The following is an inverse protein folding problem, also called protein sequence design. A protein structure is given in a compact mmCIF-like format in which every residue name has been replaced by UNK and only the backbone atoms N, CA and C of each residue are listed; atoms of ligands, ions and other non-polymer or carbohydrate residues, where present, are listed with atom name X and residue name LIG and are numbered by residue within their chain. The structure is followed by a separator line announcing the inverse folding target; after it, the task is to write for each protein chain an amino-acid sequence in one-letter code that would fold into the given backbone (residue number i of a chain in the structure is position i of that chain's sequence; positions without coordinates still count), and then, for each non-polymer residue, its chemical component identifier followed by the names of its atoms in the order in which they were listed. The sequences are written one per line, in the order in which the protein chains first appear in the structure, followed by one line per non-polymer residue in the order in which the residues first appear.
data_IF_265389339913
#
_entry.id   IF_265389339913
#
_cell.length_a   1.000
_cell.length_b   1.000
_cell.length_c   1.000
_cell.angle_alpha   90.00
_cell.angle_beta   90.00
_cell.angle_gamma   90.00
#
_symmetry.space_group_name_H-M   'P 1'
#
loop_
_entity.id
_entity.type
_entity.pdbx_description
1 polymer ?
#
# COMPACT_ATOMS: atom_id res chain seq x y z
N UNK A 1 -6.68 7.72 10.78
CA UNK A 1 -7.50 6.85 9.96
C UNK A 1 -7.18 5.90 10.31
N UNK A 2 -8.18 4.82 9.93
CA UNK A 2 -7.90 3.13 9.31
C UNK A 2 -8.21 2.97 7.63
N UNK A 3 -7.18 2.45 7.18
CA UNK A 3 -7.41 2.08 5.83
C UNK A 3 -7.11 0.47 5.83
N UNK A 4 -7.72 0.06 4.19
CA UNK A 4 -7.42 -1.54 3.97
C UNK A 4 -6.59 -1.52 2.48
N UNK A 5 -5.58 -2.07 2.59
CA UNK A 5 -5.00 -2.31 1.56
C UNK A 5 -4.36 -3.57 1.12
N UNK A 6 -5.02 -4.26 -0.26
CA UNK A 6 -4.80 -5.41 -0.93
C UNK A 6 -3.64 -5.90 -1.52
N UNK A 7 -2.86 -7.31 -1.19
CA UNK A 7 -1.86 -7.56 -1.69
C UNK A 7 -1.71 -9.22 -1.97
N UNK A 8 -1.32 -9.32 -3.23
CA UNK A 8 -1.29 -11.14 -3.50
C UNK A 8 0.16 -11.05 -2.43
N UNK A 9 0.50 -12.02 -1.68
CA UNK A 9 1.36 -12.83 -0.91
C UNK A 9 2.63 -13.43 -1.50
N UNK A 10 2.14 -13.28 -2.94
CA UNK A 10 2.86 -14.79 -3.99
C UNK A 10 2.89 -14.16 -5.52
N UNK A 11 3.59 -14.96 -6.42
CA UNK A 11 3.39 -14.62 -7.79
C UNK A 11 4.47 -13.36 -8.37
N UNK A 12 3.96 -12.99 -9.80
CA UNK A 12 4.98 -12.04 -10.45
C UNK A 12 5.26 -10.21 -9.43
N UNK A 13 3.96 -9.98 -9.18
CA UNK A 13 4.11 -9.23 -8.12
C UNK A 13 3.95 -9.58 -6.80
N UNK A 14 4.10 -10.64 -6.20
CA UNK A 14 3.63 -11.05 -4.98
C UNK A 14 4.38 -9.99 -4.47
N UNK A 15 4.07 -9.56 -2.96
CA UNK A 15 4.52 -8.78 -1.60
C UNK A 15 3.71 -9.03 -0.58
N UNK A 16 4.52 -9.84 0.41
CA UNK A 16 3.96 -10.12 1.90
C UNK A 16 4.34 -9.77 2.70
N UNK A 17 3.38 -10.19 3.55
CA UNK A 17 3.68 -9.12 5.32
C UNK A 17 5.13 -9.40 5.76
N UNK A 18 5.53 -10.76 5.67
CA UNK A 18 6.48 -10.61 6.38
C UNK A 18 8.11 -9.90 5.39
N UNK A 19 8.03 -9.81 4.60
CA UNK A 19 8.74 -9.40 3.18
C UNK A 19 8.67 -8.00 4.03
N UNK A 20 7.46 -7.05 3.89
CA UNK A 20 7.72 -5.63 4.46
C UNK A 20 7.96 -5.37 5.90
N UNK A 21 7.91 -6.49 6.87
CA UNK A 21 8.77 -6.32 8.13
C UNK A 21 9.98 -6.42 7.88
N UNK A 22 10.97 -7.26 7.18
CA UNK A 22 12.45 -7.30 6.66
C UNK A 22 12.74 -5.76 6.15
N UNK A 23 11.82 -5.07 5.00
CA UNK A 23 12.74 -4.11 4.05
C UNK A 23 12.13 -3.11 5.15
N UNK A 24 11.33 -3.47 5.92
CA UNK A 24 11.18 -2.22 7.64
C UNK A 24 10.03 -1.04 6.69
N UNK A 25 10.05 -0.39 5.36
CA UNK A 25 9.44 0.36 4.88
C UNK A 25 8.86 0.43 3.12
N UNK A 26 8.36 0.49 2.72
CA UNK A 26 8.06 0.08 1.11
C UNK A 26 7.44 1.63 0.42
N UNK A 27 7.25 1.81 -0.77
CA UNK A 27 6.29 2.88 -1.38
C UNK A 27 5.36 1.78 -1.60
N UNK A 28 4.26 2.15 -1.42
CA UNK A 28 2.88 1.46 -2.01
C UNK A 28 2.54 2.01 -3.29
N UNK A 29 2.80 1.17 -3.98
CA UNK A 29 2.42 1.60 -5.79
C UNK A 29 1.39 0.59 -6.23
N UNK A 30 1.38 0.43 -7.74
CA UNK A 30 0.71 -0.69 -8.65
C UNK A 30 -0.71 -0.61 -8.41
N UNK A 31 -1.08 0.84 -7.56
CA UNK A 31 -2.67 1.49 -7.46
C UNK A 31 -3.00 1.96 -8.96
N UNK A 32 -3.96 1.58 -9.55
CA UNK A 32 -4.63 1.77 -11.21
C UNK A 32 -5.83 2.36 -10.82
N UNK A 33 -6.62 1.61 -9.72
CA UNK A 33 -8.15 2.04 -9.67
C UNK A 33 -8.86 3.17 -9.27
N UNK A 34 -9.04 3.89 -9.67
CA UNK A 34 -9.76 5.24 -9.62
C UNK A 34 -10.09 5.84 -8.33
N UNK A 35 -11.02 4.64 -7.30
CA UNK A 35 -11.69 4.85 -6.10
C UNK A 35 -10.53 4.64 -4.97
N UNK A 36 -9.79 3.71 -5.80
CA UNK A 36 -8.46 3.83 -4.69
C UNK A 36 -7.00 4.60 -4.48
N UNK A 37 -7.10 5.31 -5.82
CA UNK A 37 -6.68 6.32 -5.57
C UNK A 37 -7.39 7.73 -4.83
N UNK A 38 -8.92 7.69 -5.10
CA UNK A 38 -9.35 8.72 -4.48
C UNK A 38 -8.73 8.43 -2.87
N UNK A 39 -8.69 7.40 -1.95
CA UNK A 39 -8.59 6.79 -0.73
C UNK A 39 -7.39 7.27 -0.41
N UNK A 40 -6.13 6.95 -1.00
CA UNK A 40 -5.12 7.06 -1.02
C UNK A 40 -4.51 8.51 -1.00
N UNK A 41 -5.31 9.26 -1.25
CA UNK A 41 -5.02 11.01 -1.71
C UNK A 41 -5.73 11.66 -0.38
N UNK A 42 -6.31 10.64 0.32
CA UNK A 42 -6.73 11.23 1.67
C UNK A 42 -6.03 10.50 2.96
N UNK A 43 -5.23 9.82 2.38
CA UNK A 43 -4.33 8.92 3.66
C UNK A 43 -3.20 10.46 4.14
N UNK A 44 -2.87 10.38 5.43
CA UNK A 44 -1.69 10.84 6.07
C UNK A 44 -0.70 10.28 6.81
N UNK A 45 0.65 10.47 7.02
CA UNK A 45 1.28 10.16 8.32
C UNK A 45 0.50 9.95 9.10
N UNK A 46 0.84 8.66 9.62
CA UNK A 46 0.18 7.77 10.98
C UNK A 46 -0.50 7.56 10.54
N UNK A 47 -1.47 7.74 9.66
CA UNK A 47 -2.46 6.74 9.74
C UNK A 47 -2.52 5.21 9.40
N UNK A 48 -3.17 4.25 10.10
CA UNK A 48 -2.49 3.01 10.15
C UNK A 48 -3.76 1.93 8.75
N UNK A 49 -2.97 0.92 8.22
CA UNK A 49 -3.14 0.47 6.83
C UNK A 49 -3.27 -1.36 7.39
N UNK A 50 -4.33 -1.78 7.17
CA UNK A 50 -4.67 -2.76 7.08
C UNK A 50 -3.66 -3.65 5.97
N UNK A 51 -3.16 -4.70 6.07
CA UNK A 51 -2.87 -5.08 5.44
C UNK A 51 -3.34 -6.71 4.88
N UNK A 52 -3.97 -6.41 4.00
CA UNK A 52 -5.01 -7.62 3.59
C UNK A 52 -4.32 -8.54 2.13
N UNK A 53 -3.89 -9.69 2.94
CA UNK A 53 -3.69 -10.53 1.71
C UNK A 53 -5.12 -11.43 1.17
N UNK A 54 -4.65 -11.12 -0.56
CA UNK A 54 -5.68 -11.73 -1.15
C UNK A 54 -5.18 -12.44 -2.18
N UNK A 55 -6.29 -13.49 -3.05
CA UNK A 55 -6.11 -14.47 -3.77
C UNK A 55 -6.41 -15.63 -3.25
N UNK A 56 -5.41 -16.13 -2.91
CA UNK A 56 -5.86 -17.85 -2.55
C UNK A 56 -5.28 -17.48 -1.41
N UNK A 57 -5.12 -16.75 -0.72
CA UNK A 57 -4.92 -16.47 0.68
C UNK A 57 -6.16 -15.19 0.81
N UNK A 58 -7.01 -15.53 1.68
CA UNK A 58 -8.04 -14.11 2.30
C UNK A 58 -8.07 -13.40 3.50
N UNK A 59 -6.78 -12.61 3.85
CA UNK A 59 -7.04 -12.23 5.49
C UNK A 59 -6.46 -11.00 5.95
N UNK A 60 -6.32 -10.41 6.88
CA UNK A 60 -5.61 -9.58 7.22
C UNK A 60 -4.56 -10.44 8.40
N UNK A 61 -3.64 -10.43 7.54
CA UNK A 61 -2.18 -10.55 8.48
C UNK A 61 -1.59 -9.66 9.14
N UNK A 62 -1.16 -8.34 9.16
CA UNK A 62 -1.14 -7.12 10.18
C UNK A 62 -1.66 -5.77 9.84
N UNK A 63 -0.50 -4.91 10.52
CA UNK A 63 -0.98 -3.54 9.98
C UNK A 63 0.48 -2.89 9.63
N UNK A 64 0.22 -2.00 8.82
CA UNK A 64 1.31 -0.75 8.68
C UNK A 64 1.00 0.76 8.77
N UNK A 65 1.69 1.42 8.78
CA UNK A 65 1.43 2.56 9.40
C UNK A 65 1.76 3.65 8.06
N UNK A 66 1.55 4.70 7.08
CA UNK A 66 1.41 5.49 6.90
C UNK A 66 2.78 6.52 7.02
N UNK A 67 3.65 6.58 6.43
CA UNK A 67 5.10 7.85 6.88
C UNK A 67 5.29 8.87 5.82
N UNK A 68 4.33 9.10 4.84
CA UNK A 68 4.59 10.00 3.48
C UNK A 68 3.19 10.89 3.39
N UNK A 69 2.92 12.20 2.93
CA UNK A 69 1.58 12.20 2.45
C UNK A 69 1.79 11.46 1.19
N UNK A 70 0.89 11.76 0.50
CA UNK A 70 0.44 11.30 -0.71
C UNK A 70 1.30 12.07 -2.08
N UNK A 71 1.84 11.50 -2.94
CA UNK A 71 2.96 12.36 -3.74
C UNK A 71 2.61 11.78 -5.29
N UNK A 72 2.94 12.55 -6.56
CA UNK A 72 3.36 11.33 -7.51
C UNK A 72 4.13 10.38 -7.74
N UNK A 73 3.30 9.11 -8.11
CA UNK A 73 4.78 8.12 -8.32
C UNK A 73 5.16 8.31 -9.30
N UNK A 74 6.47 8.40 -8.86
CA UNK A 74 8.24 8.58 -9.87
C UNK A 74 8.23 7.67 -10.95
N UNK A 75 7.67 6.18 -10.74
CA UNK A 75 7.74 5.42 -11.99
C UNK A 75 6.65 5.56 -12.89
N UNK A 76 5.49 6.37 -12.89
CA UNK A 76 4.75 6.75 -13.61
C UNK A 76 4.55 7.97 -14.41
N UNK A 77 4.66 8.08 -16.05
CA UNK A 77 4.78 9.55 -16.71
C UNK A 77 3.64 10.03 -16.04
N UNK A 78 1.79 9.74 -15.57
CA UNK A 78 0.89 10.24 -15.61
C UNK A 78 0.68 10.32 -14.16
N UNK A 79 0.81 12.10 -13.06
CA UNK A 79 0.47 12.23 -12.17
C UNK A 79 -0.55 12.19 -11.26
N UNK A 80 -1.59 11.57 -12.47
CA UNK A 80 -2.58 11.04 -11.36
C UNK A 80 -2.37 10.04 -10.58
N UNK A 81 -1.53 9.01 -10.93
CA UNK A 81 -0.92 7.66 -9.91
C UNK A 81 -0.57 8.54 -8.58
N UNK A 82 -0.92 8.12 -7.59
CA UNK A 82 0.13 8.55 -6.75
C UNK A 82 0.31 7.25 -5.44
N UNK A 83 1.24 7.69 -4.87
CA UNK A 83 1.76 6.79 -4.04
C UNK A 83 1.89 7.50 -2.42
N UNK A 84 2.24 6.33 -1.68
CA UNK A 84 2.17 7.13 0.61
C UNK A 84 3.77 5.55 0.10
N UNK A 85 4.01 6.37 1.28
CA UNK A 85 5.35 5.85 1.81
C UNK A 85 4.95 4.75 3.14
N UNK A 86 5.05 3.42 3.20
CA UNK A 86 4.74 2.94 4.13
C UNK A 86 5.70 2.46 4.99
N UNK A 87 5.27 1.98 6.84
CA UNK A 87 6.20 1.49 7.20
C UNK A 87 5.77 0.18 8.18
N UNK A 88 6.00 -0.45 8.58
CA UNK A 88 5.88 -2.21 9.45
C UNK A 88 5.96 -1.07 10.70
#
# INVERSE_FOLDING_TARGET
MYWLAKQEPSGPRGYNFEQLKRDGKTVWDGVHNNLALKHMREMKPDDLVLYYHTGDERQAVGIMQVTSDPYPNPAEDNERFVVVDVKY
#
